data_IF_780117174936
#
_entry.id   IF_780117174936
#
_cell.length_a   1.000
_cell.length_b   1.000
_cell.length_c   1.000
_cell.angle_alpha   90.00
_cell.angle_beta   90.00
_cell.angle_gamma   90.00
#
_symmetry.space_group_name_H-M   'P 1'
#
loop_
_entity.id
_entity.type
_entity.pdbx_description
1 polymer ?
#
# COMPACT_ATOMS: atom_id res chain seq x y z
N UNK A 1 51.02 -8.07 5.01
CA UNK A 1 50.18 -8.53 4.08
C UNK A 1 49.00 -8.07 4.44
N UNK A 2 49.13 -6.54 4.73
CA UNK A 2 48.37 -5.98 5.40
C UNK A 2 47.12 -4.78 4.35
N UNK A 3 46.95 -4.63 2.55
CA UNK A 3 45.96 -4.52 2.35
C UNK A 3 45.09 -5.28 1.49
N UNK A 4 45.32 -6.50 2.05
CA UNK A 4 43.86 -7.35 1.60
C UNK A 4 42.39 -6.75 2.77
N UNK A 5 42.76 -6.60 3.71
CA UNK A 5 41.86 -6.55 4.71
C UNK A 5 40.68 -5.44 5.12
N UNK A 6 41.26 -3.98 4.07
CA UNK A 6 40.51 -3.43 4.01
C UNK A 6 38.67 -2.96 2.78
N UNK A 7 39.53 -4.16 1.98
CA UNK A 7 38.90 -4.26 0.65
C UNK A 7 37.90 -5.67 0.90
N UNK A 8 38.39 -6.47 1.78
CA UNK A 8 36.75 -7.28 2.23
C UNK A 8 35.93 -6.71 3.17
N UNK A 9 36.59 -5.93 4.13
CA UNK A 9 35.27 -5.19 4.77
C UNK A 9 34.12 -4.18 4.20
N UNK A 10 35.21 -3.48 3.18
CA UNK A 10 34.17 -2.32 2.13
C UNK A 10 33.02 -3.46 0.94
N UNK A 11 33.94 -4.20 0.40
CA UNK A 11 32.79 -5.51 -0.14
C UNK A 11 31.99 -6.00 0.91
N UNK A 12 31.67 -6.57 2.35
CA UNK A 12 30.95 -6.63 3.14
C UNK A 12 29.68 -5.48 3.35
N UNK A 13 30.48 -4.15 3.00
CA UNK A 13 29.42 -3.11 3.95
C UNK A 13 28.62 -2.69 2.63
N UNK A 14 28.77 -2.80 1.30
CA UNK A 14 27.93 -2.80 -0.23
C UNK A 14 27.12 -4.24 -0.20
N UNK A 15 27.47 -5.35 0.18
CA UNK A 15 26.57 -6.54 0.10
C UNK A 15 25.31 -6.31 1.12
N UNK A 16 25.21 -5.62 2.43
CA UNK A 16 24.64 -5.54 3.41
C UNK A 16 23.30 -4.23 3.11
N UNK A 17 23.64 -3.73 1.90
CA UNK A 17 23.06 -2.62 1.32
C UNK A 17 22.33 -3.06 0.13
N UNK A 18 22.01 -3.92 -0.14
CA UNK A 18 21.23 -4.45 -1.27
C UNK A 18 20.13 -5.74 -0.76
N UNK A 19 19.35 -6.02 -0.22
CA UNK A 19 17.97 -6.14 -0.07
C UNK A 19 16.88 -4.97 0.00
N UNK A 20 16.40 -5.17 -1.26
CA UNK A 20 15.55 -6.37 -1.56
C UNK A 20 14.82 -6.35 -3.49
N UNK A 21 14.98 -7.47 -4.32
CA UNK A 21 14.88 -7.37 -5.34
C UNK A 21 13.61 -6.21 -6.03
N UNK A 22 13.84 -5.95 -7.45
CA UNK A 22 13.42 -5.03 -8.12
C UNK A 22 11.26 -6.49 -8.30
N UNK A 23 11.12 -6.89 -7.45
CA UNK A 23 9.79 -7.45 -7.30
C UNK A 23 8.35 -6.14 -7.23
N UNK A 24 8.11 -5.50 -8.13
CA UNK A 24 6.99 -4.59 -7.79
C UNK A 24 6.28 -4.26 -7.04
N UNK A 25 6.01 -3.99 -6.45
CA UNK A 25 4.96 -3.91 -4.74
C UNK A 25 3.39 -4.81 -5.68
N UNK A 26 3.53 -5.89 -5.00
CA UNK A 26 2.41 -7.07 -5.02
C UNK A 26 0.86 -6.08 -4.83
N UNK A 27 0.03 -6.14 -6.09
CA UNK A 27 -1.62 -5.56 -5.27
C UNK A 27 -1.90 -6.60 -4.24
N UNK A 28 -2.45 -5.57 -3.33
CA UNK A 28 -2.93 -6.37 -2.13
C UNK A 28 -4.34 -7.12 -2.38
N UNK A 29 -5.16 -7.09 -3.23
CA UNK A 29 -6.10 -7.77 -3.98
C UNK A 29 -5.85 -9.23 -3.92
N UNK A 30 -4.72 -9.00 -4.67
CA UNK A 30 -4.34 -10.67 -5.15
C UNK A 30 -3.65 -11.38 -4.03
N UNK A 31 -2.86 -10.46 -2.88
CA UNK A 31 -2.28 -11.58 -1.60
C UNK A 31 -3.40 -11.57 -1.00
N UNK A 32 -4.50 -11.22 -0.77
CA UNK A 32 -6.13 -11.02 0.02
C UNK A 32 -6.80 -12.55 -0.50
N UNK A 33 -6.61 -12.89 -2.22
CA UNK A 33 -7.41 -13.76 -2.63
C UNK A 33 -6.49 -15.28 -2.48
N UNK A 34 -5.24 -15.05 -3.17
CA UNK A 34 -4.20 -16.24 -2.59
C UNK A 34 -4.67 -16.60 -0.92
N UNK A 35 -4.33 -15.17 -0.01
CA UNK A 35 -4.75 -15.83 1.98
C UNK A 35 -6.22 -16.65 1.63
N UNK A 36 -7.04 -16.15 1.38
CA UNK A 36 -8.80 -16.68 1.17
C UNK A 36 -8.58 -18.09 0.63
N UNK A 37 -7.66 -18.70 -0.21
CA UNK A 37 -7.38 -19.90 -0.94
C UNK A 37 -6.67 -20.91 -0.03
N UNK A 38 -5.67 -20.44 0.19
CA UNK A 38 -4.93 -20.76 1.29
C UNK A 38 -5.78 -21.09 2.24
N UNK A 39 -6.67 -20.54 3.13
CA UNK A 39 -7.67 -20.55 3.96
C UNK A 39 -8.68 -21.79 4.23
N UNK A 40 -9.03 -22.22 2.94
CA UNK A 40 -9.98 -23.03 2.30
C UNK A 40 -9.14 -24.30 2.23
N UNK A 41 -7.81 -24.66 2.11
CA UNK A 41 -7.04 -25.71 1.74
C UNK A 41 -6.39 -25.71 3.12
N UNK A 42 -6.75 -25.35 4.06
CA UNK A 42 -6.02 -25.36 5.45
C UNK A 42 -4.71 -25.52 5.80
N UNK A 43 -4.16 -24.66 4.57
CA UNK A 43 -2.20 -24.02 4.53
C UNK A 43 -2.31 -22.98 5.14
N UNK A 44 -2.24 -22.92 7.09
CA UNK A 44 -2.23 -21.54 7.70
C UNK A 44 -1.38 -20.81 7.70
N UNK A 45 0.10 -21.01 7.56
CA UNK A 45 0.98 -20.58 7.27
C UNK A 45 0.91 -20.10 5.56
N UNK A 46 0.66 -20.05 4.57
CA UNK A 46 0.57 -19.41 3.86
C UNK A 46 -0.60 -18.52 4.20
N UNK A 47 -2.05 -18.95 4.54
CA UNK A 47 -2.50 -17.56 4.97
C UNK A 47 -2.36 -16.53 5.70
N UNK A 48 -1.48 -16.53 6.65
CA UNK A 48 -0.59 -15.67 7.10
C UNK A 48 0.64 -15.02 6.37
N UNK A 49 1.14 -15.14 6.05
CA UNK A 49 1.98 -14.80 4.76
C UNK A 49 1.29 -13.43 3.97
N UNK A 50 0.20 -14.34 3.10
CA UNK A 50 -0.18 -13.58 2.33
C UNK A 50 -0.82 -12.12 2.98
N UNK A 51 -1.56 -12.62 3.99
CA UNK A 51 -2.89 -11.86 4.85
C UNK A 51 -1.97 -10.27 5.18
N UNK A 52 -0.60 -10.82 5.91
CA UNK A 52 -0.48 -9.58 6.72
C UNK A 52 0.80 -8.85 5.45
N UNK A 53 1.21 -9.25 4.25
CA UNK A 53 1.52 -8.95 3.17
C UNK A 53 0.93 -8.13 2.89
N UNK A 54 -0.80 -8.66 2.19
CA UNK A 54 -1.61 -8.13 1.99
C UNK A 54 -1.92 -6.02 2.90
N UNK A 55 -1.91 -6.47 3.93
CA UNK A 55 -1.90 -5.12 4.90
C UNK A 55 -1.00 -4.42 5.04
N UNK A 56 0.23 -4.62 4.77
CA UNK A 56 1.53 -4.15 4.71
C UNK A 56 1.51 -3.28 3.10
N UNK A 57 1.28 -4.05 2.46
CA UNK A 57 1.13 -3.81 0.68
C UNK A 57 -0.11 -2.42 0.82
N UNK A 58 -1.37 -2.39 1.51
CA UNK A 58 -2.33 -1.75 1.24
C UNK A 58 -1.64 -0.16 2.14
N UNK A 59 -1.23 -0.74 2.96
CA UNK A 59 -0.78 0.61 4.23
C UNK A 59 0.43 1.37 2.99
N UNK A 60 1.35 0.62 2.68
CA UNK A 60 2.23 1.28 1.69
C UNK A 60 1.78 1.69 0.69
N UNK A 61 0.67 1.34 -0.47
CA UNK A 61 -0.02 2.37 -1.31
C UNK A 61 -0.46 3.45 -0.71
N UNK A 62 -0.96 3.29 0.30
CA UNK A 62 -1.92 5.04 1.05
C UNK A 62 -1.11 5.43 1.58
N UNK A 63 -0.23 4.96 2.24
CA UNK A 63 1.09 5.98 2.03
C UNK A 63 1.88 7.03 1.56
N UNK A 64 2.22 6.61 0.13
CA UNK A 64 3.48 6.79 -1.12
C UNK A 64 1.59 7.63 -2.09
N UNK A 65 0.88 7.14 -1.74
CA UNK A 65 -0.60 8.40 -2.90
C UNK A 65 -0.60 9.48 -1.35
N UNK A 66 -0.70 9.58 -0.32
CA UNK A 66 -0.69 10.49 0.70
C UNK A 66 0.33 11.79 0.57
N UNK A 67 1.66 10.72 0.39
CA UNK A 67 2.91 11.51 0.14
C UNK A 67 2.82 12.34 -1.15
N UNK A 68 2.28 11.62 -2.27
CA UNK A 68 2.13 12.19 -3.49
C UNK A 68 1.42 13.25 -3.40
N UNK A 69 0.29 13.17 -3.03
CA UNK A 69 -1.02 14.20 -3.04
C UNK A 69 -0.51 15.58 -1.70
N UNK A 70 0.34 15.82 -1.05
CA UNK A 70 1.09 16.69 0.06
C UNK A 70 2.03 17.61 -0.75
N UNK A 71 3.22 16.37 -1.41
CA UNK A 71 4.53 16.92 -1.90
C UNK A 71 3.79 17.69 -2.95
N UNK A 72 2.31 17.15 -4.31
CA UNK A 72 1.91 18.14 -4.78
C UNK A 72 1.49 19.37 -4.72
N UNK A 73 1.14 19.40 -3.92
CA UNK A 73 0.23 20.34 -3.12
C UNK A 73 1.27 21.94 -2.42
N UNK A 74 2.24 21.50 -2.06
CA UNK A 74 2.86 22.28 -1.90
C UNK A 74 3.45 22.95 -3.33
N UNK A 75 3.33 21.99 -4.51
CA UNK A 75 4.46 23.00 -5.62
C UNK A 75 3.11 23.57 -6.54
N UNK A 76 1.98 23.46 -6.15
CA UNK A 76 0.39 24.30 -6.52
C UNK A 76 0.04 25.13 -6.11
N UNK A 77 0.53 25.55 -5.15
CA UNK A 77 -0.26 26.39 -3.92
C UNK A 77 -1.01 27.41 -4.45
N UNK A 78 -2.10 27.63 -4.71
CA UNK A 78 -2.78 28.42 -4.60
C UNK A 78 -3.09 30.01 -4.36
N UNK A 79 -1.80 30.69 -5.35
CA UNK A 79 -1.61 31.76 -4.25
C UNK A 79 -0.59 33.10 -5.65
N UNK A 80 -0.22 32.39 -6.07
CA UNK A 80 0.71 32.86 -7.10
C UNK A 80 -0.32 33.65 -8.36
N UNK A 81 -0.40 34.87 -8.80
CA UNK A 81 -0.87 35.45 -9.79
C UNK A 81 -0.28 34.54 -11.25
N UNK A 82 -0.88 34.97 -12.09
CA UNK A 82 -0.35 34.28 -13.74
C UNK A 82 0.01 35.34 -14.34
N UNK A 83 1.15 35.76 -13.81
CA UNK A 83 1.87 37.07 -14.99
C UNK A 83 1.98 36.63 -16.22
N UNK A 84 1.12 36.92 -17.24
CA UNK A 84 1.17 37.17 -18.27
C UNK A 84 -0.23 37.01 -19.17
N UNK A 85 -1.49 37.24 -18.39
CA UNK A 85 -2.68 37.00 -19.31
C UNK A 85 -3.34 38.07 -19.62
N UNK A 86 -2.61 39.11 -20.77
CA UNK A 86 -2.89 40.54 -21.10
C UNK A 86 -4.79 40.70 -21.38
N UNK A 87 -4.84 42.19 -21.08
CA UNK A 87 -6.09 42.84 -21.42
C UNK A 87 -7.39 41.90 -21.88
N UNK A 88 -8.34 42.40 -20.78
CA UNK A 88 -9.91 41.40 -21.27
C UNK A 88 -10.26 41.74 -22.30
N UNK A 89 -10.66 40.36 -22.86
CA UNK A 89 -11.71 40.71 -24.66
C UNK A 89 -12.67 40.55 -23.73
N UNK A 90 -13.28 41.90 -24.58
CA UNK A 90 -15.42 41.46 -24.49
C UNK A 90 -15.72 40.37 -24.81
N UNK A 91 -16.58 39.70 -24.32
CA UNK A 91 -16.86 38.04 -24.58
C UNK A 91 -16.40 37.38 -24.42
N UNK A 92 -14.97 37.18 -24.11
CA UNK A 92 -14.11 36.20 -23.56
C UNK A 92 -14.89 36.01 -22.04
N UNK A 93 -15.01 34.85 -21.34
CA UNK A 93 -15.59 34.43 -19.97
C UNK A 93 -14.21 35.02 -18.84
N UNK A 94 -14.30 34.65 -17.75
CA UNK A 94 -13.20 35.13 -16.80
C UNK A 94 -11.66 34.46 -17.31
N UNK A 95 -10.91 35.49 -17.25
CA UNK A 95 -9.64 34.58 -17.49
C UNK A 95 -9.16 34.03 -16.20
N UNK A 96 -9.08 34.26 -14.87
CA UNK A 96 -9.09 33.99 -13.99
C UNK A 96 -9.42 32.29 -13.81
N UNK A 97 -10.56 31.93 -14.30
CA UNK A 97 -11.00 31.18 -14.22
C UNK A 97 -10.58 29.90 -15.15
N UNK A 98 -9.71 30.28 -16.43
CA UNK A 98 -8.41 29.18 -17.21
C UNK A 98 -7.32 28.82 -16.07
N UNK A 99 -6.88 30.00 -14.99
CA UNK A 99 -6.14 30.22 -14.04
C UNK A 99 -5.63 28.87 -13.76
N UNK A 100 -7.05 29.02 -12.69
CA UNK A 100 -7.70 28.08 -11.92
C UNK A 100 -7.77 26.43 -12.44
N UNK A 101 -8.09 26.37 -13.72
CA UNK A 101 -8.07 24.77 -13.93
C UNK A 101 -6.95 24.15 -14.49
N UNK A 102 -6.25 25.63 -15.17
CA UNK A 102 -4.51 25.08 -15.09
C UNK A 102 -4.11 24.92 -13.72
N UNK A 103 -4.23 25.18 -13.03
CA UNK A 103 -3.04 24.42 -11.76
C UNK A 103 -3.88 23.09 -10.95
N UNK A 104 -5.08 22.98 -11.72
CA UNK A 104 -5.85 21.56 -11.15
C UNK A 104 -5.40 20.92 -12.21
N UNK A 105 -4.95 20.79 -13.26
CA UNK A 105 -4.43 19.81 -14.15
C UNK A 105 -3.54 19.55 -13.96
N UNK A 106 -2.31 20.85 -13.64
CA UNK A 106 -0.70 20.31 -13.43
C UNK A 106 -0.43 19.83 -12.38
N UNK A 107 -1.92 20.23 -10.87
CA UNK A 107 -1.60 19.26 -10.14
C UNK A 107 -1.96 18.02 -9.92
N UNK A 108 -3.09 17.46 -11.11
CA UNK A 108 -3.26 15.83 -11.55
C UNK A 108 -2.34 15.54 -11.92
N UNK A 109 -1.45 16.37 -13.02
CA UNK A 109 -0.63 15.42 -13.51
C UNK A 109 0.84 15.18 -12.73
N UNK A 110 0.84 15.93 -11.90
CA UNK A 110 2.55 15.90 -10.58
C UNK A 110 1.95 14.58 -9.95
N UNK A 111 0.64 14.50 -9.57
CA UNK A 111 0.02 13.06 -8.83
C UNK A 111 0.64 11.82 -8.89
N UNK A 112 -0.29 12.26 -10.63
CA UNK A 112 -0.24 10.86 -11.76
C UNK A 112 0.97 10.08 -11.52
N UNK A 113 2.23 11.22 -12.08
CA UNK A 113 3.55 11.17 -12.45
C UNK A 113 4.26 10.39 -11.35
N UNK A 114 3.86 10.97 -9.53
CA UNK A 114 4.79 10.52 -8.90
C UNK A 114 4.05 8.97 -8.23
N UNK A 115 2.42 9.25 -8.18
CA UNK A 115 2.26 8.02 -8.58
C UNK A 115 2.59 6.48 -9.17
N UNK A 116 2.63 7.07 -10.12
CA UNK A 116 3.33 6.17 -11.65
C UNK A 116 4.71 5.83 -10.94
N UNK A 117 5.69 6.72 -10.71
CA UNK A 117 7.30 6.60 -10.55
C UNK A 117 6.96 5.66 -9.43
N UNK A 118 6.49 5.78 -8.35
CA UNK A 118 6.49 4.92 -6.70
C UNK A 118 5.93 3.41 -6.85
N UNK A 119 4.75 3.22 -7.47
CA UNK A 119 3.88 2.13 -7.52
C UNK A 119 3.76 1.38 -8.75
N UNK A 120 4.23 2.28 -9.92
CA UNK A 120 4.37 1.40 -11.01
C UNK A 120 3.13 2.36 -11.97
N UNK A 121 2.29 1.45 -13.04
CA UNK A 121 0.86 1.76 -13.86
C UNK A 121 0.05 1.95 -12.95
N UNK A 122 -1.15 2.74 -12.64
CA UNK A 122 -2.14 3.12 -11.73
C UNK A 122 -3.30 1.92 -11.72
N UNK A 123 -3.32 1.31 -12.76
CA UNK A 123 -4.33 -0.11 -13.15
C UNK A 123 -4.10 -1.11 -12.30
N UNK A 124 -2.63 -1.44 -11.90
CA UNK A 124 -1.72 -2.61 -11.19
C UNK A 124 -2.76 -2.30 -9.66
N UNK A 125 -2.87 -0.90 -8.93
CA UNK A 125 -3.30 -1.17 -7.91
C UNK A 125 -4.66 -0.75 -7.56
N UNK A 126 -5.43 -0.85 -8.73
CA UNK A 126 -7.28 -0.34 -9.11
C UNK A 126 -7.85 -1.84 -8.10
N UNK A 127 -8.32 -2.09 -7.06
CA UNK A 127 -8.65 -3.31 -6.18
C UNK A 127 -10.19 -2.68 -6.82
N UNK A 128 -11.18 -4.18 -6.45
CA UNK A 128 -12.43 -3.80 -6.11
C UNK A 128 -13.03 -3.41 -5.22
N UNK A 129 -13.98 -2.79 -5.34
CA UNK A 129 -14.88 -2.71 -4.25
C UNK A 129 -15.53 -2.95 -3.06
N UNK A 130 -15.55 -4.30 -3.63
CA UNK A 130 -15.65 -5.75 -2.88
C UNK A 130 -14.72 -5.58 -1.80
N UNK A 131 -12.75 -6.13 -2.31
CA UNK A 131 -12.21 -6.46 -1.59
C UNK A 131 -11.48 -4.99 -0.52
N UNK A 132 -12.03 -4.27 -0.97
CA UNK A 132 -11.97 -2.89 0.07
C UNK A 132 -12.77 -3.17 1.05
N UNK A 133 -14.28 -3.01 0.79
CA UNK A 133 -15.17 -3.17 1.63
C UNK A 133 -14.97 -4.53 2.78
N UNK A 134 -13.66 -5.89 2.39
CA UNK A 134 -13.64 -6.44 3.23
C UNK A 134 -12.29 -6.25 3.92
N UNK A 135 -11.63 -5.09 3.33
CA UNK A 135 -10.63 -4.49 4.36
C UNK A 135 -10.70 -3.69 5.53
N UNK A 136 -11.83 -2.88 5.07
CA UNK A 136 -12.65 -1.87 5.54
C UNK A 136 -13.68 -2.72 7.03
N UNK A 137 -14.05 -3.35 6.61
CA UNK A 137 -14.60 -4.41 7.87
C UNK A 137 -13.43 -5.20 8.55
N UNK A 138 -12.03 -4.82 8.49
CA UNK A 138 -11.22 -5.64 9.29
C UNK A 138 -11.20 -7.21 8.94
N UNK A 139 -11.76 -7.71 7.95
CA UNK A 139 -12.20 -9.01 7.51
C UNK A 139 -10.36 -9.79 7.39
N UNK A 140 -9.30 -9.14 7.17
CA UNK A 140 -8.19 -9.80 7.17
C UNK A 140 -7.58 -10.34 8.39
N UNK A 141 -8.03 -9.55 9.43
CA UNK A 141 -7.85 -9.92 10.94
C UNK A 141 -8.25 -11.34 11.29
N UNK A 142 -9.49 -11.16 11.06
CA UNK A 142 -10.41 -12.55 11.39
C UNK A 142 -9.67 -13.75 10.80
N UNK A 143 -8.96 -13.74 9.08
CA UNK A 143 -8.41 -15.34 8.92
C UNK A 143 -7.52 -14.94 9.32
N UNK A 144 -6.45 -14.43 10.15
CA UNK A 144 -5.09 -14.21 10.58
C UNK A 144 -5.40 -14.10 12.02
N UNK A 145 -6.32 -14.43 12.88
CA UNK A 145 -6.87 -14.85 13.97
C UNK A 145 -6.85 -16.09 14.03
N UNK A 146 -7.87 -16.72 13.20
CA UNK A 146 -7.91 -18.33 12.83
C UNK A 146 -6.37 -19.12 12.70
N UNK A 147 -5.86 -18.31 11.83
CA UNK A 147 -4.63 -19.13 11.13
C UNK A 147 -3.61 -18.94 12.23
N UNK A 148 -3.34 -17.81 13.42
CA UNK A 148 -2.36 -17.73 14.28
C UNK A 148 -2.97 -19.13 14.99
N UNK A 149 -4.45 -19.63 15.25
CA UNK A 149 -4.87 -20.67 16.43
C UNK A 149 -4.50 -21.17 15.91
N UNK A 150 -4.99 -21.82 14.56
CA UNK A 150 -4.10 -23.18 14.07
C UNK A 150 -3.46 -23.84 14.39
N UNK A 151 -2.00 -22.79 13.63
CA UNK A 151 -0.73 -23.18 14.24
C UNK A 151 -0.32 -23.03 15.62
N UNK A 152 -0.93 -22.94 15.84
CA UNK A 152 -0.24 -22.83 17.28
C UNK A 152 -0.98 -24.02 18.11
N UNK A 153 -2.18 -24.04 17.83
CA UNK A 153 -3.06 -25.39 18.88
C UNK A 153 -2.49 -26.31 17.93
N UNK A 154 -1.95 -26.76 16.50
CA UNK A 154 -1.49 -27.61 16.13
C UNK A 154 0.09 -27.89 16.52
N UNK A 155 0.68 -26.92 17.28
CA UNK A 155 1.91 -27.12 18.14
C UNK A 155 1.64 -27.38 19.41
N UNK A 156 0.44 -27.51 20.48
CA UNK A 156 -0.05 -27.80 21.09
C UNK A 156 -1.11 -28.52 21.52
N UNK A 157 -1.41 -29.82 21.88
CA UNK A 157 -2.52 -30.66 21.96
C UNK A 157 -1.92 -30.36 23.65
N UNK A 158 -3.45 -30.33 24.35
CA UNK A 158 -3.37 -30.08 25.43
C UNK A 158 -3.75 -28.59 26.31
N UNK A 159 -4.00 -27.83 25.30
CA UNK A 159 -4.95 -26.18 25.85
C UNK A 159 -6.08 -26.16 25.65
N UNK A 160 -7.35 -26.26 26.18
CA UNK A 160 -8.50 -25.80 25.94
C UNK A 160 -9.06 -24.69 25.43
N UNK A 161 -9.19 -24.62 24.26
CA UNK A 161 -9.21 -22.99 23.86
C UNK A 161 -11.04 -22.86 23.27
N UNK A 162 -11.18 -22.28 23.28
CA UNK A 162 -13.07 -22.12 23.29
C UNK A 162 -13.06 -22.39 21.92
N UNK A 163 -14.33 -23.61 21.11
CA UNK A 163 -14.83 -23.84 20.33
C UNK A 163 -15.07 -22.81 19.17
N UNK A 164 -15.92 -21.63 20.17
CA UNK A 164 -16.37 -20.51 19.17
C UNK A 164 -15.44 -19.75 18.39
N UNK A 165 -14.33 -19.96 18.43
CA UNK A 165 -13.06 -19.09 17.50
C UNK A 165 -13.08 -19.83 15.97
N UNK A 166 -13.54 -20.86 15.74
CA UNK A 166 -13.23 -22.17 14.99
C UNK A 166 -14.11 -21.17 13.36
N UNK A 167 -14.96 -20.54 13.50
CA UNK A 167 -16.05 -20.09 12.34
C UNK A 167 -16.16 -18.55 11.83
N UNK A 168 -15.07 -17.79 12.45
CA UNK A 168 -15.14 -16.57 12.12
C UNK A 168 -16.55 -15.85 12.01
N UNK A 169 -17.43 -16.68 12.84
CA UNK A 169 -18.89 -15.96 13.19
C UNK A 169 -18.66 -15.10 14.85
N UNK A 170 -17.72 -14.62 15.32
CA UNK A 170 -17.57 -14.03 16.39
C UNK A 170 -15.97 -13.53 16.83
N UNK A 171 -15.83 -12.08 16.98
CA UNK A 171 -14.77 -11.35 17.31
C UNK A 171 -14.02 -12.22 17.71
N UNK A 172 -12.71 -13.03 17.94
CA UNK A 172 -12.05 -13.26 19.13
C UNK A 172 -11.03 -13.03 19.71
N UNK A 173 -10.51 -11.83 19.78
CA UNK A 173 -10.45 -10.67 20.32
C UNK A 173 -10.88 -9.54 20.50
N UNK A 174 -11.63 -9.53 21.20
CA UNK A 174 -11.97 -8.40 22.21
C UNK A 174 -10.80 -8.18 22.79
N UNK A 175 -10.02 -6.42 22.63
CA UNK A 175 -9.45 -5.58 23.12
C UNK A 175 -9.62 -5.41 24.64
#
# INVERSE_FOLDING_TARGET
MELRYPLVWLCLAVALGRSDVNQGLVPFDFLFDAAVEAYYKGDWLSVILNMEKALLNKATVQKVKAQCRLSCANQTAFGEPLAGLGVPVPGAGSVEDLGFFQKILKRADCVNSCETEQLGYPSLHQVGEDVELEFQKRTPYNYLQVAYFKVFSGLQQEFTVSPDCSKMDHNCLRF
#
